data_IF_063567166304
#
_entry.id   IF_063567166304
#
_cell.length_a   1.000
_cell.length_b   1.000
_cell.length_c   1.000
_cell.angle_alpha   90.00
_cell.angle_beta   90.00
_cell.angle_gamma   90.00
#
_symmetry.space_group_name_H-M   'P 1'
#
loop_
_entity.id
_entity.type
_entity.pdbx_description
1 polymer ?
#
# COMPACT_ATOMS: atom_id res chain seq x y z
N UNK A 1 -10.43 -23.69 -20.98
CA UNK A 1 -9.78 -22.64 -21.85
C UNK A 1 -10.49 -21.49 -21.64
N UNK A 2 -9.87 -20.62 -21.40
CA UNK A 2 -10.33 -19.19 -20.76
C UNK A 2 -11.01 -18.19 -21.81
N UNK A 3 -11.94 -17.51 -21.70
CA UNK A 3 -12.22 -16.90 -23.00
C UNK A 3 -11.68 -15.60 -23.21
N UNK A 4 -11.39 -15.40 -24.37
CA UNK A 4 -10.76 -13.81 -24.65
C UNK A 4 -11.24 -12.63 -23.95
N UNK A 5 -12.21 -12.96 -23.97
CA UNK A 5 -13.34 -11.33 -23.10
C UNK A 5 -12.71 -11.46 -21.45
N UNK A 6 -12.83 -13.21 -20.90
CA UNK A 6 -12.12 -12.83 -19.78
C UNK A 6 -10.78 -12.49 -19.14
N UNK A 7 -9.88 -12.82 -20.50
CA UNK A 7 -8.43 -12.28 -20.15
C UNK A 7 -8.21 -10.85 -20.41
N UNK A 8 -9.40 -10.19 -21.65
CA UNK A 8 -9.43 -8.80 -21.27
C UNK A 8 -9.51 -8.26 -20.14
N UNK A 9 -10.94 -8.88 -19.22
CA UNK A 9 -11.39 -8.22 -18.18
C UNK A 9 -10.61 -8.18 -17.15
N UNK A 10 -9.73 -9.36 -16.82
CA UNK A 10 -8.37 -9.60 -15.73
C UNK A 10 -7.38 -8.45 -15.90
N UNK A 11 -6.55 -8.34 -17.31
CA UNK A 11 -5.57 -7.46 -17.39
C UNK A 11 -6.35 -5.57 -17.20
N UNK A 12 -7.59 -5.44 -17.80
CA UNK A 12 -7.93 -4.16 -17.19
C UNK A 12 -8.53 -3.76 -15.51
N UNK A 13 -8.47 -5.12 -14.70
CA UNK A 13 -8.59 -5.41 -13.61
C UNK A 13 -7.41 -4.87 -13.06
N UNK A 14 -6.21 -5.34 -13.78
CA UNK A 14 -5.10 -5.53 -12.94
C UNK A 14 -4.51 -4.27 -13.45
N UNK A 15 -4.74 -3.66 -14.58
CA UNK A 15 -4.42 -2.23 -14.88
C UNK A 15 -5.06 -1.04 -13.52
N UNK A 16 -6.34 -0.84 -13.36
CA UNK A 16 -6.98 -0.68 -12.62
C UNK A 16 -6.16 -0.93 -11.10
N UNK A 17 -6.50 -2.01 -10.58
CA UNK A 17 -5.73 -2.36 -9.26
C UNK A 17 -4.02 -1.75 -8.85
N UNK A 18 -3.23 -2.28 -10.35
CA UNK A 18 -1.41 -1.99 -9.99
C UNK A 18 -1.14 -0.56 -9.25
N UNK A 19 -2.02 0.75 -9.78
CA UNK A 19 -1.43 1.68 -8.88
C UNK A 19 -2.34 2.10 -7.24
N UNK A 20 -3.19 0.85 -7.05
CA UNK A 20 -3.64 1.22 -5.54
C UNK A 20 -2.79 0.33 -4.84
N UNK A 21 -1.99 -0.58 -5.55
CA UNK A 21 -1.27 -1.68 -4.59
C UNK A 21 -0.32 -1.23 -3.28
N UNK A 22 0.38 0.14 -4.01
CA UNK A 22 0.89 0.65 -2.42
C UNK A 22 -0.11 1.44 -1.62
N UNK A 23 -0.80 2.13 -2.18
CA UNK A 23 -1.67 2.89 -0.77
C UNK A 23 -2.44 1.71 0.16
N UNK A 24 -2.86 0.65 -0.61
CA UNK A 24 -3.65 -0.25 -0.08
C UNK A 24 -2.77 -1.18 0.95
N UNK A 25 -1.08 -1.49 0.67
CA UNK A 25 -0.08 -1.61 1.39
C UNK A 25 0.36 -1.17 2.90
N UNK A 26 -0.04 0.48 2.50
CA UNK A 26 0.44 1.56 3.41
C UNK A 26 -0.46 1.73 4.31
N UNK A 27 -2.19 1.33 4.03
CA UNK A 27 -3.61 1.49 4.53
C UNK A 27 -3.46 2.90 4.36
N UNK A 28 -3.81 3.15 3.67
CA UNK A 28 -3.89 4.81 2.70
C UNK A 28 -5.30 4.77 2.21
N UNK A 29 -5.95 3.42 1.53
CA UNK A 29 -7.16 3.41 1.19
C UNK A 29 -8.60 3.57 2.22
N UNK A 30 -9.37 4.20 1.60
CA UNK A 30 -10.85 3.99 2.08
C UNK A 30 -11.67 3.01 2.43
N UNK A 31 -12.23 2.02 2.70
CA UNK A 31 -12.88 0.65 2.97
C UNK A 31 -13.40 0.13 1.93
N UNK A 32 -14.10 0.56 0.81
CA UNK A 32 -14.60 0.10 -0.05
C UNK A 32 -13.23 0.17 -0.96
N UNK A 33 -12.28 0.45 -1.36
CA UNK A 33 -10.94 0.53 -1.94
C UNK A 33 -10.07 -0.82 -1.77
N UNK A 34 -10.21 -0.25 -0.11
CA UNK A 34 -9.19 -1.87 -0.04
C UNK A 34 -9.53 -2.56 0.13
N UNK A 35 -11.32 -3.13 -0.08
CA UNK A 35 -12.08 -4.54 0.36
C UNK A 35 -11.72 -4.73 -1.56
N UNK A 36 -12.00 -3.99 -2.21
CA UNK A 36 -11.52 -4.14 -4.03
C UNK A 36 -10.61 -4.92 -3.93
N UNK A 37 -9.81 -4.17 -3.55
CA UNK A 37 -8.08 -4.51 -4.31
C UNK A 37 -7.85 -5.96 -2.98
N UNK A 38 -8.45 -5.86 -2.26
CA UNK A 38 -8.19 -7.36 -1.59
C UNK A 38 -8.35 -8.64 -1.86
N UNK A 39 -9.62 -8.52 -2.53
CA UNK A 39 -10.45 -9.04 -3.18
C UNK A 39 -9.51 -9.80 -4.75
N UNK A 40 -9.20 -8.24 -5.11
CA UNK A 40 -8.54 -8.62 -6.43
C UNK A 40 -6.95 -9.53 -6.39
N UNK A 41 -6.58 -8.82 -4.93
CA UNK A 41 -5.43 -9.65 -5.26
C UNK A 41 -5.59 -11.13 -4.47
N UNK A 42 -6.28 -11.29 -4.34
CA UNK A 42 -6.62 -12.65 -3.51
C UNK A 42 -6.93 -13.85 -4.96
N UNK A 43 -7.35 -13.28 -5.66
CA UNK A 43 -7.95 -13.87 -6.58
C UNK A 43 -6.89 -14.07 -7.89
N UNK A 44 -5.88 -13.07 -8.27
CA UNK A 44 -5.20 -12.58 -9.34
C UNK A 44 -3.97 -12.89 -8.96
N UNK A 45 -3.00 -13.89 -9.40
CA UNK A 45 -1.78 -14.90 -8.92
C UNK A 45 -0.62 -13.15 -9.69
N UNK A 46 -0.58 -12.53 -10.28
CA UNK A 46 0.07 -11.65 -10.74
C UNK A 46 0.04 -10.69 -9.78
N UNK A 47 -1.09 -9.53 -9.39
CA UNK A 47 -0.83 -8.67 -8.44
C UNK A 47 -0.98 -9.16 -7.08
N UNK A 48 -1.61 -10.80 -6.77
CA UNK A 48 -0.49 -11.42 -5.71
C UNK A 48 0.92 -10.92 -5.48
N UNK A 49 1.49 -11.86 -6.50
CA UNK A 49 3.04 -11.84 -6.53
C UNK A 49 3.36 -10.11 -6.37
N UNK A 50 3.09 -9.26 -7.19
CA UNK A 50 3.39 -7.86 -7.03
C UNK A 50 2.90 -7.21 -4.98
N UNK A 51 2.30 -7.72 -4.75
CA UNK A 51 2.09 -7.23 -3.51
C UNK A 51 2.43 -8.17 -2.40
N UNK A 52 3.04 -8.96 -2.74
CA UNK A 52 4.28 -9.86 -1.65
C UNK A 52 5.51 -9.25 -2.09
N UNK A 53 6.03 -9.36 -3.48
CA UNK A 53 7.15 -8.63 -3.19
C UNK A 53 7.47 -7.15 -2.52
N UNK A 54 6.05 -6.28 -2.98
CA UNK A 54 5.90 -5.21 -2.36
C UNK A 54 6.49 -5.52 -0.74
N UNK A 55 5.60 -6.06 0.05
CA UNK A 55 5.61 -6.56 1.16
C UNK A 55 6.97 -6.71 1.79
N UNK A 56 7.85 -7.75 0.77
CA UNK A 56 9.13 -8.02 1.05
C UNK A 56 10.08 -7.11 1.24
N UNK A 57 9.76 -6.32 -0.02
CA UNK A 57 10.75 -5.38 0.31
C UNK A 57 10.47 -4.10 1.22
N UNK A 58 9.17 -4.09 2.12
CA UNK A 58 8.64 -3.08 2.81
C UNK A 58 9.69 -3.41 4.04
N UNK A 59 9.51 -4.92 4.48
CA UNK A 59 10.23 -5.46 5.25
C UNK A 59 11.67 -5.65 5.62
N UNK A 60 12.04 -5.74 4.40
CA UNK A 60 13.61 -5.34 4.16
C UNK A 60 14.02 -4.33 4.64
N UNK A 61 13.46 -3.38 3.92
CA UNK A 61 13.59 -1.86 3.98
C UNK A 61 13.40 -1.43 5.83
N UNK A 62 12.63 -1.98 6.24
CA UNK A 62 12.32 -1.83 7.83
C UNK A 62 13.04 -2.34 8.74
N UNK A 63 13.70 -3.19 8.32
CA UNK A 63 14.89 -3.99 9.19
C UNK A 63 16.60 -3.27 9.01
N UNK A 64 16.36 -2.37 8.05
CA UNK A 64 17.70 -1.50 7.97
C UNK A 64 17.40 -0.08 8.16
N UNK A 65 16.19 0.35 8.82
CA UNK A 65 15.69 1.55 9.51
C UNK A 65 16.53 1.51 10.58
N UNK A 66 17.25 2.57 10.75
CA UNK A 66 17.41 2.40 12.38
C UNK A 66 16.19 3.27 12.75
N UNK A 67 16.15 3.15 14.03
CA UNK A 67 14.83 3.82 14.98
C UNK A 67 15.35 5.20 14.64
N UNK A 68 14.59 5.94 15.00
CA UNK A 68 15.14 7.32 15.23
C UNK A 68 15.39 7.91 16.58
N UNK A 69 16.12 8.82 16.95
CA UNK A 69 16.47 8.76 18.07
C UNK A 69 15.77 9.67 18.94
N UNK A 70 15.38 9.71 20.38
CA UNK A 70 14.22 10.09 21.11
C UNK A 70 14.23 12.02 20.49
N UNK A 71 14.94 12.47 20.50
CA UNK A 71 15.76 14.00 20.20
C UNK A 71 15.21 14.68 19.18
N UNK A 72 15.01 13.75 18.19
CA UNK A 72 14.31 13.81 16.92
C UNK A 72 13.34 13.61 16.76
N UNK A 73 12.32 12.72 17.47
CA UNK A 73 10.98 12.20 17.94
C UNK A 73 10.42 13.35 18.09
N UNK A 74 11.18 13.94 19.22
CA UNK A 74 10.55 15.44 20.35
C UNK A 74 10.49 16.51 19.21
N UNK A 75 11.57 16.71 18.74
CA UNK A 75 11.41 18.11 17.95
C UNK A 75 10.54 17.94 16.74
N UNK A 76 10.06 16.99 15.81
CA UNK A 76 8.95 16.52 14.96
C UNK A 76 7.57 16.55 16.17
N UNK A 77 7.43 16.06 17.42
CA UNK A 77 6.10 16.43 18.16
C UNK A 77 5.63 17.49 18.28
N UNK A 78 6.77 18.43 18.75
CA UNK A 78 6.70 20.00 19.12
C UNK A 78 6.43 20.48 18.11
N UNK A 79 6.75 20.25 16.74
CA UNK A 79 6.37 21.04 15.96
C UNK A 79 5.17 20.81 15.50
N UNK A 80 4.69 19.61 15.18
CA UNK A 80 3.01 19.34 15.10
C UNK A 80 2.27 20.60 16.56
N UNK A 81 2.06 20.19 17.48
CA UNK A 81 2.13 20.95 18.59
C UNK A 81 1.56 22.28 18.20
N UNK A 82 2.55 22.64 18.29
CA UNK A 82 2.64 24.65 17.57
C UNK A 82 2.06 24.68 16.21
N UNK A 83 1.50 23.96 15.46
CA UNK A 83 1.09 23.84 13.92
C UNK A 83 -0.67 23.87 14.82
N UNK A 84 -0.94 22.75 15.59
CA UNK A 84 -2.48 22.86 15.86
C UNK A 84 -2.93 24.19 16.73
N UNK A 85 -1.88 24.79 17.13
CA UNK A 85 -2.15 26.54 18.33
C UNK A 85 -2.98 27.26 17.17
N UNK A 86 -2.06 27.23 15.82
CA UNK A 86 -2.18 28.62 14.97
C UNK A 86 -3.76 28.42 13.79
N UNK A 87 -4.04 27.43 14.10
CA UNK A 87 -5.05 26.88 13.19
C UNK A 87 -7.08 27.34 13.73
#
# INVERSE_FOLDING_TARGET
MRTLLAQMRDMLECRRVKPLLQPFLDGELGEDDAILVSRHVDACRRCGLAADTFRGIKAGLARLADEPDRETVQRLERFVDEFEDEV
#
